data_IF_909519791905
#
_entry.id   IF_909519791905
#
_cell.length_a   1.000
_cell.length_b   1.000
_cell.length_c   1.000
_cell.angle_alpha   90.00
_cell.angle_beta   90.00
_cell.angle_gamma   90.00
#
_symmetry.space_group_name_H-M   'P 1'
#
loop_
_entity.id
_entity.type
_entity.pdbx_description
1 polymer ?
#
# COMPACT_ATOMS: atom_id res chain seq x y z
N UNK A 1 -9.12 9.25 -9.94
CA UNK A 1 -9.28 9.55 -8.88
C UNK A 1 -8.11 10.92 -9.28
N UNK A 2 -8.65 12.15 -8.71
CA UNK A 2 -8.67 13.29 -8.82
C UNK A 2 -7.95 13.78 -7.42
N UNK A 3 -6.48 14.34 -7.35
CA UNK A 3 -5.99 14.83 -6.37
C UNK A 3 -5.54 16.38 -7.01
N UNK A 4 -5.89 17.67 -6.28
CA UNK A 4 -5.43 18.84 -6.65
C UNK A 4 -5.55 19.23 -8.31
N UNK A 5 -6.81 18.92 -8.23
CA UNK A 5 -7.29 18.97 -9.86
C UNK A 5 -6.80 18.55 -10.89
N UNK A 6 -5.93 17.88 -10.66
CA UNK A 6 -5.00 16.50 -11.60
C UNK A 6 -5.72 15.20 -11.77
N UNK A 7 -6.33 14.52 -12.58
CA UNK A 7 -6.66 13.40 -13.01
C UNK A 7 -6.04 12.24 -12.72
N UNK A 8 -5.77 11.11 -12.23
CA UNK A 8 -4.92 9.91 -11.83
C UNK A 8 -5.24 8.87 -12.76
N UNK A 9 -4.92 8.05 -13.52
CA UNK A 9 -5.17 6.66 -13.89
C UNK A 9 -4.60 5.48 -12.77
N UNK A 10 -5.28 5.11 -11.74
CA UNK A 10 -4.93 4.35 -11.02
C UNK A 10 -4.72 2.70 -11.55
N UNK A 11 -4.51 1.97 -11.44
CA UNK A 11 -4.51 0.45 -11.79
C UNK A 11 -4.23 -0.17 -10.81
N UNK A 12 -5.32 -1.21 -10.31
CA UNK A 12 -5.36 -1.96 -9.18
C UNK A 12 -5.52 -3.61 -9.43
N UNK A 13 -3.90 -3.79 -8.74
CA UNK A 13 -3.96 -5.47 -8.56
C UNK A 13 -4.07 -6.08 -7.69
N UNK A 14 -5.07 -6.65 -7.21
CA UNK A 14 -5.79 -7.49 -6.47
C UNK A 14 -4.92 -8.42 -6.14
N UNK A 15 -4.00 -9.10 -4.58
CA UNK A 15 -3.12 -10.63 -4.91
C UNK A 15 -3.74 -10.99 -3.65
N UNK A 16 -4.00 -12.90 -3.88
CA UNK A 16 -4.27 -13.43 -2.90
C UNK A 16 -3.62 -13.45 -1.59
N UNK A 17 -4.16 -13.50 -0.58
CA UNK A 17 -3.49 -13.53 1.08
C UNK A 17 -3.20 -14.90 1.41
N UNK A 18 -3.31 -16.35 0.98
CA UNK A 18 -2.80 -17.22 0.77
C UNK A 18 -1.47 -17.49 0.69
N UNK A 19 -0.83 -18.30 1.41
CA UNK A 19 0.74 -18.94 1.42
C UNK A 19 0.72 -19.35 -0.30
N UNK A 20 0.10 -20.20 -0.38
CA UNK A 20 -0.16 -21.03 -1.69
C UNK A 20 0.13 -20.49 -2.87
N UNK A 21 -0.43 -19.08 -2.74
CA UNK A 21 -0.05 -17.94 -4.31
C UNK A 21 1.00 -17.10 -4.34
N UNK A 22 2.05 -17.66 -3.83
CA UNK A 22 3.40 -16.88 -3.55
C UNK A 22 3.72 -16.25 -5.37
N UNK A 23 3.45 -17.43 -5.96
CA UNK A 23 4.15 -17.22 -7.33
C UNK A 23 3.33 -16.37 -8.15
N UNK A 24 1.54 -15.99 -7.67
CA UNK A 24 0.75 -14.53 -8.15
C UNK A 24 1.25 -13.51 -7.66
N UNK A 25 1.59 -13.06 -6.42
CA UNK A 25 2.08 -12.30 -5.26
C UNK A 25 3.56 -11.92 -5.83
N UNK A 26 4.42 -12.96 -6.49
CA UNK A 26 5.70 -12.04 -7.07
C UNK A 26 5.93 -11.65 -8.50
N UNK A 27 4.34 -12.47 -9.42
CA UNK A 27 4.12 -11.86 -10.61
C UNK A 27 3.24 -10.24 -10.71
N UNK A 28 2.24 -10.03 -9.56
CA UNK A 28 1.98 -8.97 -8.99
C UNK A 28 3.22 -7.64 -8.74
N UNK A 29 3.70 -7.78 -8.05
CA UNK A 29 5.19 -7.42 -7.24
C UNK A 29 5.87 -7.01 -8.61
N UNK A 30 5.69 -7.67 -9.63
CA UNK A 30 6.47 -6.66 -10.98
C UNK A 30 6.06 -5.86 -11.75
N UNK A 31 4.89 -6.28 -11.91
CA UNK A 31 3.44 -5.28 -12.33
C UNK A 31 3.33 -4.13 -11.67
N UNK A 32 3.60 -3.76 -10.60
CA UNK A 32 3.18 -2.39 -9.88
C UNK A 32 4.32 -1.38 -9.40
N UNK A 33 3.99 -0.15 -9.16
CA UNK A 33 4.84 0.69 -8.55
C UNK A 33 4.95 0.67 -7.32
N UNK A 34 4.02 0.82 -6.53
CA UNK A 34 3.72 0.73 -5.35
C UNK A 34 2.92 -0.05 -4.69
N UNK A 35 3.34 -0.36 -3.53
CA UNK A 35 1.61 -1.76 -2.97
C UNK A 35 1.32 -0.88 -1.46
N UNK A 36 0.28 -1.67 -1.17
CA UNK A 36 -0.42 -1.38 0.03
C UNK A 36 -0.35 -2.59 0.92
N UNK A 37 0.62 -2.48 1.81
CA UNK A 37 0.65 -3.48 3.11
C UNK A 37 -0.50 -4.07 3.99
N UNK A 38 -1.02 -4.78 4.13
CA UNK A 38 -2.20 -4.90 4.47
C UNK A 38 -2.10 -5.61 5.82
N UNK A 39 -2.27 -4.69 7.32
CA UNK A 39 -2.33 -5.47 8.90
C UNK A 39 -3.55 -5.75 9.21
N UNK A 40 -3.75 -6.06 10.10
CA UNK A 40 -4.90 -6.65 11.29
C UNK A 40 -4.46 -5.77 12.22
N UNK A 41 -5.49 -4.88 12.51
CA UNK A 41 -5.46 -4.06 13.81
C UNK A 41 -5.04 -4.92 14.89
N UNK A 42 -5.95 -6.18 14.98
CA UNK A 42 -5.96 -6.71 16.66
C UNK A 42 -4.82 -7.91 16.27
N UNK A 43 -4.18 -8.69 15.62
CA UNK A 43 -3.22 -9.35 15.22
C UNK A 43 -1.93 -8.99 15.04
N UNK A 44 -1.80 -7.67 14.26
CA UNK A 44 -0.74 -7.12 13.57
C UNK A 44 -0.33 -7.82 12.33
N UNK A 45 0.87 -7.73 12.04
CA UNK A 45 1.83 -8.30 11.26
C UNK A 45 1.74 -9.89 11.20
N UNK A 46 1.15 -10.62 9.74
CA UNK A 46 1.51 -12.31 10.09
C UNK A 46 2.39 -12.74 9.30
N UNK A 47 3.08 -13.52 9.52
CA UNK A 47 3.84 -14.37 9.33
C UNK A 47 3.73 -14.30 7.49
N UNK A 48 2.89 -13.99 6.73
CA UNK A 48 2.32 -14.31 5.44
C UNK A 48 2.26 -12.67 4.97
N UNK A 49 2.48 -11.74 5.81
CA UNK A 49 2.96 -10.28 5.49
C UNK A 49 3.93 -9.66 5.93
N UNK A 50 5.16 -10.61 6.05
CA UNK A 50 6.50 -10.47 6.42
C UNK A 50 6.99 -11.04 4.86
N UNK A 51 6.61 -12.38 4.44
CA UNK A 51 6.66 -12.39 3.01
C UNK A 51 6.23 -11.71 2.37
N UNK A 52 5.13 -11.68 1.86
CA UNK A 52 4.90 -10.47 0.94
C UNK A 52 5.62 -9.19 0.62
N UNK A 53 5.87 -8.59 2.06
CA UNK A 53 6.75 -7.42 2.20
C UNK A 53 7.70 -7.75 1.77
N UNK A 54 8.64 -8.38 2.05
CA UNK A 54 10.11 -8.93 1.71
C UNK A 54 9.59 -9.29 -0.28
N UNK A 55 8.99 -10.10 -0.64
CA UNK A 55 8.81 -10.06 -1.71
C UNK A 55 8.81 -8.73 -2.70
N UNK A 56 7.76 -7.36 -2.35
CA UNK A 56 8.07 -6.43 -2.77
C UNK A 56 9.17 -5.36 -2.48
N UNK A 57 10.13 -5.71 -1.40
CA UNK A 57 11.27 -5.06 -1.36
C UNK A 57 12.25 -5.13 -2.46
N UNK A 58 12.26 -6.98 -2.65
CA UNK A 58 13.19 -7.49 -3.48
C UNK A 58 12.95 -7.05 -5.19
N UNK A 59 11.78 -6.81 -5.38
CA UNK A 59 11.40 -6.03 -6.71
C UNK A 59 11.07 -4.69 -6.37
N UNK A 60 11.69 -4.01 -5.72
CA UNK A 60 11.83 -2.78 -5.08
C UNK A 60 10.56 -1.89 -5.56
N UNK A 61 9.24 -2.67 -4.76
CA UNK A 61 7.88 -1.80 -5.05
C UNK A 61 7.83 -0.92 -3.74
N UNK A 62 7.86 0.35 -3.72
CA UNK A 62 7.65 0.65 -2.36
C UNK A 62 6.15 0.61 -1.47
N UNK A 63 6.57 0.48 -0.55
CA UNK A 63 5.58 -0.09 0.28
C UNK A 63 4.52 1.59 1.07
N UNK A 64 3.44 1.25 0.99
CA UNK A 64 2.64 2.21 2.35
C UNK A 64 1.70 1.28 3.15
N UNK A 65 1.05 1.47 4.00
CA UNK A 65 0.87 0.72 5.37
C UNK A 65 -0.64 0.89 5.55
N UNK A 66 -1.56 0.01 5.64
CA UNK A 66 -2.92 0.04 6.10
C UNK A 66 -3.31 -1.16 7.11
N UNK A 67 -3.57 -0.31 8.04
CA UNK A 67 -3.80 -1.15 9.57
C UNK A 67 -5.29 -0.97 9.25
N UNK A 68 -6.03 -2.30 8.98
CA UNK A 68 -7.18 -2.58 9.40
C UNK A 68 -8.08 -3.42 10.13
N UNK A 69 -9.32 -3.47 9.86
CA UNK A 69 -10.23 -4.19 11.55
C UNK A 69 -9.70 -3.36 12.40
N UNK A 70 -10.06 -1.90 12.85
CA UNK A 70 -9.73 -1.15 13.66
C UNK A 70 -11.29 -1.02 14.95
N UNK A 71 -12.12 -1.29 13.68
CA UNK A 71 -13.38 -1.22 14.48
C UNK A 71 -13.61 -2.55 15.66
N UNK A 72 -12.53 -3.66 15.43
CA UNK A 72 -12.45 -4.96 16.07
C UNK A 72 -11.86 -4.56 17.10
N UNK A 73 -10.93 -4.08 17.46
CA UNK A 73 -10.33 -3.45 18.59
C UNK A 73 -11.21 -2.40 19.68
N UNK A 74 -11.84 -1.91 18.75
CA UNK A 74 -12.89 -0.61 19.43
C UNK A 74 -14.03 -1.50 20.04
N UNK A 75 -14.86 -2.23 19.19
CA UNK A 75 -16.32 -2.53 19.74
C UNK A 75 -16.34 -4.38 20.12
N UNK A 76 -14.87 -5.50 19.50
CA UNK A 76 -14.64 -6.13 20.01
C UNK A 76 -13.62 -6.98 21.60
N UNK A 77 -12.96 -5.76 21.27
CA UNK A 77 -12.00 -6.23 22.63
C UNK A 77 -11.48 -5.07 23.64
N UNK A 78 -12.92 -3.76 23.40
CA UNK A 78 -12.75 -2.52 23.91
C UNK A 78 -11.43 -2.14 24.15
N UNK A 79 -10.52 -2.04 23.64
CA UNK A 79 -9.40 -1.60 24.29
C UNK A 79 -9.41 -0.13 24.32
N UNK A 80 -8.44 0.46 25.17
CA UNK A 80 -8.22 1.98 25.55
C UNK A 80 -7.77 2.66 24.35
N UNK A 81 -7.89 3.84 24.12
CA UNK A 81 -6.86 4.49 23.14
C UNK A 81 -5.71 4.40 23.60
N UNK A 82 -5.33 4.35 24.70
CA UNK A 82 -3.78 4.45 24.45
C UNK A 82 -3.13 2.70 24.40
N UNK A 83 -3.70 1.79 24.55
CA UNK A 83 -3.32 0.84 24.48
C UNK A 83 -3.94 0.62 22.24
N UNK A 84 -4.86 1.23 22.01
CA UNK A 84 -4.96 1.20 20.57
C UNK A 84 -3.80 1.85 19.74
N UNK A 85 -3.31 3.22 20.04
CA UNK A 85 -2.25 3.75 20.09
C UNK A 85 -0.92 2.76 19.94
N UNK A 86 -0.60 1.60 21.43
CA UNK A 86 0.84 1.24 21.50
C UNK A 86 0.47 -0.21 20.29
N UNK A 87 -0.69 -0.94 19.93
CA UNK A 87 -0.94 -1.90 19.11
C UNK A 87 -0.80 -1.40 17.11
N UNK A 88 -1.12 0.03 17.70
CA UNK A 88 -0.26 0.46 15.96
C UNK A 88 0.90 1.06 16.04
N UNK A 89 2.12 1.48 17.11
CA UNK A 89 2.91 1.37 16.91
C UNK A 89 3.68 0.39 17.06
N UNK A 90 3.35 -0.38 17.64
CA UNK A 90 4.38 -2.31 17.28
C UNK A 90 3.96 -2.25 15.85
N UNK A 91 2.91 -2.19 15.22
CA UNK A 91 2.72 -2.77 14.01
C UNK A 91 3.54 -1.85 13.25
N UNK A 92 3.54 -0.51 13.20
CA UNK A 92 4.43 0.40 12.24
C UNK A 92 5.87 -0.23 12.19
N UNK A 93 6.42 -0.25 13.75
CA UNK A 93 8.01 -0.86 14.15
C UNK A 93 7.99 -1.88 13.56
N UNK A 94 7.13 -3.39 12.99
CA UNK A 94 7.88 -4.25 12.94
C UNK A 94 7.71 -3.87 11.66
N UNK A 95 6.63 -3.75 10.66
CA UNK A 95 7.00 -2.78 9.48
C UNK A 95 8.00 -2.43 9.09
N UNK A 96 8.63 -1.15 9.85
CA UNK A 96 9.61 -0.77 9.51
C UNK A 96 11.33 -1.58 9.36
N UNK A 97 10.94 -2.15 10.84
CA UNK A 97 11.85 -3.40 11.16
C UNK A 97 12.33 -4.16 9.57
N UNK A 98 10.67 -4.77 8.97
CA UNK A 98 11.05 -5.40 7.32
C UNK A 98 11.97 -4.31 6.48
N UNK A 99 11.45 -3.22 6.55
CA UNK A 99 11.83 -2.29 5.45
C UNK A 99 13.14 -1.91 5.21
N UNK A 100 13.68 -1.60 6.74
CA UNK A 100 15.16 -1.37 7.31
C UNK A 100 15.98 -2.85 6.45
N UNK A 101 15.34 -3.69 7.12
CA UNK A 101 16.29 -4.99 7.22
C UNK A 101 16.14 -5.76 5.44
N UNK A 102 15.17 -5.63 4.73
CA UNK A 102 14.89 -6.33 3.26
C UNK A 102 14.69 -5.47 1.94
N UNK A 103 14.92 -3.44 2.51
CA UNK A 103 14.91 -2.96 1.50
C UNK A 103 16.58 -2.63 0.94
N UNK A 104 16.32 -2.26 -0.41
CA UNK A 104 17.69 -1.62 -1.36
C UNK A 104 18.64 -0.52 -0.45
N UNK A 105 19.78 -0.41 -0.14
CA UNK A 105 20.25 0.07 0.89
C UNK A 105 19.99 1.25 0.43
N UNK A 106 19.99 2.34 -0.39
CA UNK A 106 19.19 3.39 -1.10
C UNK A 106 18.01 3.85 -0.43
N UNK A 107 17.14 2.86 -0.21
CA UNK A 107 15.40 3.15 0.17
C UNK A 107 15.23 2.77 1.58
N UNK A 108 16.43 2.34 2.65
CA UNK A 108 15.96 2.04 3.87
C UNK A 108 15.44 2.65 4.45
N UNK A 109 16.00 4.59 4.26
CA UNK A 109 15.39 4.98 5.27
C UNK A 109 14.07 5.62 4.55
N UNK A 110 13.94 5.84 3.10
CA UNK A 110 13.19 7.05 2.37
C UNK A 110 11.77 6.29 2.61
N UNK A 111 11.63 4.99 2.65
CA UNK A 111 10.60 4.24 2.42
C UNK A 111 9.99 3.66 3.94
N UNK A 112 10.68 3.80 4.64
CA UNK A 112 10.09 3.46 5.98
C UNK A 112 8.54 4.46 6.31
N UNK A 113 7.32 3.59 6.94
CA UNK A 113 6.14 4.02 6.98
C UNK A 113 6.17 4.76 8.14
N UNK A 114 5.57 6.03 8.39
CA UNK A 114 5.09 7.00 9.22
C UNK A 114 3.93 7.66 9.42
N UNK A 115 2.92 7.77 10.27
CA UNK A 115 1.79 8.17 10.68
C UNK A 115 2.04 9.51 9.93
N UNK A 116 3.16 10.51 10.51
CA UNK A 116 2.87 11.86 10.83
C UNK A 116 3.50 12.00 8.79
N UNK A 117 3.66 11.33 8.13
CA UNK A 117 3.96 11.70 6.50
C UNK A 117 2.99 11.49 5.81
N UNK A 118 2.00 10.35 6.47
CA UNK A 118 0.77 10.02 5.80
C UNK A 118 0.98 8.38 4.86
N UNK A 119 1.68 7.87 5.31
CA UNK A 119 2.31 6.92 4.74
C UNK A 119 1.68 5.52 5.56
N UNK A 120 0.84 5.88 6.22
CA UNK A 120 0.14 4.64 6.99
C UNK A 120 -1.54 5.67 7.53
N UNK A 121 -2.06 4.51 7.00
CA UNK A 121 -3.72 4.66 6.95
C UNK A 121 -4.32 3.82 8.12
N UNK A 122 -5.42 3.92 8.79
CA UNK A 122 -6.25 3.16 9.70
C UNK A 122 -7.36 3.12 9.35
N UNK A 123 -8.23 1.81 9.36
CA UNK A 123 -9.55 2.11 9.16
C UNK A 123 -10.07 0.81 9.64
N UNK A 124 -11.53 0.36 8.67
CA UNK A 124 -12.09 -0.62 8.34
C UNK A 124 -12.62 -0.56 7.17
N UNK A 125 -11.92 -1.71 6.37
CA UNK A 125 -12.55 -1.90 5.17
C UNK A 125 -14.17 -2.56 5.17
N UNK A 126 -14.49 -3.39 6.22
CA UNK A 126 -16.14 -3.74 6.02
C UNK A 126 -16.80 -2.82 6.48
N UNK A 127 -16.86 -1.62 7.04
CA UNK A 127 -17.23 -0.50 7.58
C UNK A 127 -17.13 1.04 6.63
N UNK A 128 -16.38 0.55 6.00
CA UNK A 128 -15.74 1.59 4.60
C UNK A 128 -15.36 3.15 4.74
N UNK A 129 -14.59 2.92 6.01
CA UNK A 129 -14.16 3.76 6.42
C UNK A 129 -12.40 3.71 6.72
N UNK A 130 -11.58 4.91 6.43
CA UNK A 130 -10.31 5.34 6.66
C UNK A 130 -10.22 6.64 6.87
N UNK A 131 -8.95 6.81 7.74
CA UNK A 131 -7.98 7.79 8.22
C UNK A 131 -6.58 7.85 7.60
N UNK A 132 -6.00 9.40 7.60
CA UNK A 132 -4.77 9.55 7.78
C UNK A 132 -4.65 10.63 8.23
N UNK A 133 -3.72 11.25 8.73
CA UNK A 133 -3.15 12.43 9.23
C UNK A 133 -3.20 13.68 8.77
N UNK A 134 -2.79 13.23 6.95
CA UNK A 134 -3.13 14.52 6.55
C UNK A 134 -4.96 14.78 5.63
N UNK A 135 -5.18 13.15 5.91
CA UNK A 135 -6.74 12.83 5.76
C UNK A 135 -7.68 13.65 7.03
N UNK A 136 -6.97 13.52 8.14
CA UNK A 136 -7.92 14.26 9.75
C UNK A 136 -7.63 15.61 9.19
N UNK A 137 -6.91 16.47 8.83
CA UNK A 137 -6.58 17.61 8.45
C UNK A 137 -7.77 17.92 7.60
N UNK A 138 -7.71 17.48 6.60
CA UNK A 138 -8.88 17.49 5.66
C UNK A 138 -10.28 17.11 6.15
N UNK A 139 -10.84 16.56 6.59
CA UNK A 139 -11.98 15.71 7.15
C UNK A 139 -12.29 16.89 8.42
N UNK A 140 -11.59 17.06 9.37
CA UNK A 140 -11.99 17.57 10.79
C UNK A 140 -12.43 16.56 11.44
N UNK A 141 -11.87 15.40 10.38
CA UNK A 141 -12.31 13.80 11.89
C UNK A 141 -10.88 13.11 12.89
N UNK A 142 -11.40 13.37 13.86
CA UNK A 142 -10.58 13.35 14.84
C UNK A 142 -10.46 11.42 15.37
N UNK A 143 -9.21 11.74 16.33
CA UNK A 143 -9.50 9.86 17.07
C UNK A 143 -10.26 9.84 17.69
N UNK A 144 -10.97 10.75 18.70
CA UNK A 144 -11.56 10.68 19.65
C UNK A 144 -13.15 10.69 18.99
N UNK A 145 -13.20 11.61 17.70
CA UNK A 145 -14.67 11.05 17.01
C UNK A 145 -14.94 9.51 16.48
N UNK A 146 -13.75 9.12 16.07
CA UNK A 146 -13.56 7.48 15.74
C UNK A 146 -14.24 6.27 16.66
N UNK A 147 -13.41 6.65 17.59
CA UNK A 147 -14.32 6.06 18.71
C UNK A 147 -15.21 5.85 19.48
N UNK A 148 -15.49 7.66 19.02
CA UNK A 148 -17.18 7.64 19.54
C UNK A 148 -18.18 7.19 18.50
N UNK A 149 -17.88 7.45 17.08
CA UNK A 149 -18.61 6.33 15.76
C UNK A 149 -18.82 5.25 16.14
N UNK A 150 -17.65 4.44 16.52
CA UNK A 150 -17.65 2.95 16.85
C UNK A 150 -18.61 2.36 17.83
N UNK A 151 -18.32 2.97 19.26
CA UNK A 151 -19.29 3.09 20.35
C UNK A 151 -20.80 3.39 20.35
N UNK A 152 -21.17 4.27 19.30
CA UNK A 152 -22.27 4.40 19.01
C UNK A 152 -23.14 3.76 17.91
N UNK A 153 -22.10 2.65 17.51
CA UNK A 153 -22.80 1.99 16.41
C UNK A 153 -23.37 3.46 14.65
N UNK A 154 -22.39 4.03 14.58
CA UNK A 154 -22.31 5.21 13.46
C UNK A 154 -21.40 5.18 12.66
N UNK A 155 -20.89 3.68 12.31
CA UNK A 155 -19.56 3.96 11.37
C UNK A 155 -19.98 4.07 10.01
N UNK A 156 -21.38 4.19 9.65
CA UNK A 156 -22.16 4.60 8.13
C UNK A 156 -21.62 6.16 8.29
N UNK A 157 -21.61 6.82 9.25
CA UNK A 157 -21.28 8.54 9.43
C UNK A 157 -20.30 8.32 9.07
N UNK A 158 -19.42 7.67 9.81
CA UNK A 158 -18.07 7.84 9.34
C UNK A 158 -17.72 7.41 8.25
N UNK A 159 -17.91 6.37 7.45
CA UNK A 159 -17.88 6.11 6.06
C UNK A 159 -18.39 7.67 5.16
N UNK A 160 -19.22 8.04 5.28
CA UNK A 160 -19.28 9.46 4.19
C UNK A 160 -18.61 10.28 4.69
N UNK A 161 -17.85 10.32 6.13
CA UNK A 161 -16.96 11.69 6.34
C UNK A 161 -15.69 11.12 5.92
N UNK A 162 -15.16 10.20 5.60
CA UNK A 162 -13.93 9.46 5.58
C UNK A 162 -13.71 8.07 4.89
N UNK A 163 -14.05 8.36 3.70
CA UNK A 163 -14.96 6.93 2.69
C UNK A 163 -13.16 6.22 2.86
N UNK A 164 -12.96 5.25 3.27
CA UNK A 164 -12.08 4.11 2.69
C UNK A 164 -11.12 4.74 1.02
N UNK A 165 -11.61 4.30 0.26
CA UNK A 165 -11.53 4.42 -0.89
C UNK A 165 -11.14 5.63 -1.00
N UNK A 166 -11.77 7.07 -1.15
CA UNK A 166 -10.90 8.21 -1.38
C UNK A 166 -9.69 8.39 -0.40
N UNK A 167 -9.94 8.36 1.27
CA UNK A 167 -8.44 7.74 2.11
C UNK A 167 -7.40 7.01 1.32
N UNK A 168 -7.68 5.93 0.65
CA UNK A 168 -6.40 4.96 0.27
C UNK A 168 -5.93 5.82 -1.45
N UNK A 169 -6.95 5.91 -2.18
CA UNK A 169 -6.50 6.60 -3.59
C UNK A 169 -5.99 8.10 -3.60
N UNK A 170 -6.03 8.89 -2.45
CA UNK A 170 -5.14 10.30 -2.02
C UNK A 170 -3.82 9.54 -1.59
N UNK A 171 -3.63 8.46 -0.71
CA UNK A 171 -2.45 8.37 -0.59
C UNK A 171 -1.87 7.16 -1.72
N UNK A 172 -2.66 6.72 -2.07
CA UNK A 172 -1.87 5.93 -3.46
C UNK A 172 -0.94 7.29 -4.24
N UNK A 173 -1.62 8.30 -4.94
CA UNK A 173 -1.06 9.29 -5.47
C UNK A 173 -0.22 10.54 -4.91
N UNK A 174 -0.37 10.47 -3.47
CA UNK A 174 0.56 11.34 -2.76
C UNK A 174 1.65 10.53 -2.13
N UNK A 175 1.64 9.11 -2.35
CA UNK A 175 2.50 8.86 -1.77
C UNK A 175 3.60 7.61 -2.28
N UNK A 176 2.50 6.70 -3.02
CA UNK A 176 3.25 5.97 -4.04
C UNK A 176 4.05 6.46 -5.25
N UNK A 177 4.97 6.13 -6.17
CA UNK A 177 5.67 6.61 -7.43
C UNK A 177 4.97 6.28 -8.36
N UNK A 178 4.94 6.86 -9.15
CA UNK A 178 4.38 6.72 -10.65
C UNK A 178 5.54 6.57 -11.73
N UNK A 179 5.06 5.92 -12.57
CA UNK A 179 6.18 5.09 -13.45
C UNK A 179 7.52 5.84 -13.73
N UNK A 180 7.45 7.22 -14.01
CA UNK A 180 8.56 8.15 -14.45
C UNK A 180 8.95 8.56 -13.36
N UNK A 181 8.77 7.95 -12.00
CA UNK A 181 9.98 7.96 -10.63
C UNK A 181 10.45 6.48 -10.55
N UNK A 182 9.51 5.43 -10.56
CA UNK A 182 9.54 4.01 -10.50
C UNK A 182 10.58 3.39 -10.93
N UNK A 183 10.36 3.53 -13.27
CA UNK A 183 11.33 3.11 -13.71
C UNK A 183 12.68 2.78 -13.38
N UNK A 184 13.36 4.21 -13.50
CA UNK A 184 14.53 4.31 -13.39
C UNK A 184 15.56 2.73 -11.87
N UNK A 185 14.72 3.00 -11.34
CA UNK A 185 15.07 1.81 -10.64
C UNK A 185 14.70 0.61 -10.54
N UNK A 186 13.33 0.74 -11.33
CA UNK A 186 13.35 -1.47 -11.13
C UNK A 186 13.49 -1.98 -12.59
N UNK A 187 13.71 -1.09 -13.66
CA UNK A 187 13.69 -1.68 -14.92
C UNK A 187 14.98 -2.46 -14.86
N UNK A 188 16.06 -1.46 -14.49
CA UNK A 188 17.08 -2.31 -14.38
C UNK A 188 17.19 -3.44 -13.11
N UNK A 189 16.34 -3.86 -12.70
CA UNK A 189 15.92 -4.86 -11.21
C UNK A 189 14.87 -6.09 -11.85
N UNK A 190 14.09 -5.77 -12.97
CA UNK A 190 12.96 -6.82 -13.64
C UNK A 190 13.75 -6.78 -15.29
N UNK A 191 14.36 -6.18 -15.66
CA UNK A 191 14.22 -6.58 -17.31
C UNK A 191 15.80 -6.85 -17.18
N UNK A 192 16.33 -8.18 -18.13
CA UNK A 192 17.58 -8.80 -18.43
C UNK A 192 17.96 -8.48 -19.52
N UNK A 193 17.50 -7.66 -20.20
CA UNK A 193 18.28 -6.85 -21.47
C UNK A 193 19.20 -5.70 -21.46
N UNK A 194 19.97 -5.20 -22.36
CA UNK A 194 20.72 -4.46 -22.24
C UNK A 194 20.41 -3.26 -21.78
N UNK A 195 20.82 -2.70 -21.15
CA UNK A 195 19.92 -1.42 -20.93
C UNK A 195 20.42 0.16 -21.54
N UNK A 196 21.66 -0.04 -22.05
CA UNK A 196 22.38 0.72 -22.84
C UNK A 196 21.78 0.60 -24.30
N UNK A 197 20.64 -0.24 -24.84
CA UNK A 197 20.04 -0.34 -25.83
C UNK A 197 19.33 1.15 -26.04
N UNK A 198 18.56 0.94 -27.31
CA UNK A 198 17.41 2.15 -27.60
C UNK A 198 16.66 2.00 -26.66
N UNK A 199 15.70 0.25 -26.76
CA UNK A 199 14.74 0.45 -25.90
C UNK A 199 14.80 0.40 -24.24
N UNK A 200 16.40 0.05 -23.59
CA UNK A 200 16.31 -0.44 -22.71
C UNK A 200 16.28 1.37 -21.67
N UNK A 201 16.96 2.43 -22.72
CA UNK A 201 17.01 3.70 -22.15
C UNK A 201 16.01 3.86 -22.22
N UNK A 202 15.13 4.10 -23.15
CA UNK A 202 13.25 4.59 -23.14
C UNK A 202 12.69 4.08 -22.26
N UNK A 203 12.92 2.79 -21.68
CA UNK A 203 12.10 2.07 -20.36
C UNK A 203 12.98 2.75 -19.04
N UNK A 204 14.03 3.02 -19.32
CA UNK A 204 14.85 3.79 -17.67
C UNK A 204 13.85 5.19 -17.75
N UNK A 205 13.85 5.64 -18.50
CA UNK A 205 13.33 7.18 -18.85
C UNK A 205 11.99 7.43 -18.89
N UNK A 206 11.62 6.31 -19.36
CA UNK A 206 10.06 6.16 -18.96
C UNK A 206 9.10 6.95 -20.22
N UNK A 207 9.96 7.11 -21.64
CA UNK A 207 9.52 7.56 -22.55
C UNK A 207 8.19 7.38 -23.17
N UNK A 208 7.53 8.32 -23.67
CA UNK A 208 6.20 8.01 -24.18
C UNK A 208 6.21 8.12 -25.45
N UNK A 209 7.54 8.49 -26.22
CA UNK A 209 7.07 8.88 -27.44
C UNK A 209 8.13 7.47 -27.67
N UNK A 210 8.67 6.37 -27.16
CA UNK A 210 9.20 5.78 -27.09
C UNK A 210 8.74 3.69 -27.94
N UNK A 211 9.27 3.51 -28.27
CA UNK A 211 8.76 2.01 -29.13
C UNK A 211 7.90 1.55 -27.74
N UNK A 212 6.81 0.87 -27.63
CA UNK A 212 5.96 -0.05 -27.03
C UNK A 212 6.49 -1.49 -26.24
N UNK A 213 7.17 -1.32 -25.15
CA UNK A 213 7.43 -2.15 -24.60
C UNK A 213 6.48 -3.09 -23.37
N UNK A 214 6.26 -4.26 -23.21
CA UNK A 214 5.14 -4.83 -22.41
C UNK A 214 6.09 -5.81 -21.81
N UNK A 215 5.84 -6.58 -20.74
CA UNK A 215 5.73 -7.49 -19.51
C UNK A 215 4.41 -8.74 -19.50
N UNK A 216 4.53 -9.87 -19.85
CA UNK A 216 3.77 -10.46 -19.84
C UNK A 216 3.76 -11.28 -18.38
N UNK A 217 2.70 -10.61 -17.68
CA UNK A 217 2.79 -10.72 -16.06
C UNK A 217 2.17 -12.37 -15.61
N UNK A 218 0.60 -12.60 -16.70
CA UNK A 218 0.06 -14.24 -15.94
C UNK A 218 -0.14 -14.29 -17.70
N UNK A 219 -0.42 -15.86 -18.02
CA UNK A 219 -0.70 -15.95 -18.95
C UNK A 219 -1.93 -17.44 -18.67
N UNK A 220 -3.18 -17.17 -19.14
CA UNK A 220 -4.37 -18.21 -18.80
C UNK A 220 -4.03 -19.18 -19.89
N UNK A 221 -4.31 -20.37 -19.91
CA UNK A 221 -4.47 -21.24 -21.17
C UNK A 221 -5.57 -21.90 -20.95
N UNK A 222 -6.92 -22.48 -22.32
CA UNK A 222 -8.01 -23.03 -22.32
C UNK A 222 -7.29 -24.22 -22.05
N UNK A 223 -7.77 -24.87 -20.96
CA UNK A 223 -8.31 -26.59 -20.57
C UNK A 223 -8.56 -27.15 -22.42
N UNK A 224 -9.56 -26.43 -22.22
CA UNK A 224 -10.20 -27.25 -24.49
C UNK A 224 -9.63 -26.51 -25.17
N UNK A 225 -8.48 -25.82 -25.10
CA UNK A 225 -8.15 -25.26 -27.02
C UNK A 225 -7.04 -26.03 -27.27
#
# INVERSE_FOLDING_TARGET
HAVDEVDYLINLIDTPGHVDFGGDVTRAMRAVDGCFILACAVEGPMPQTETVVRQALKEKVKPVLFINKVDRLINELQVTPEDMMNRFQETITKVNKLIKQFAPEEFKKSWQVSVMDGTVAFGSAYHNWGITIPYMKKSGVSMTDIFQYCNDEKQKELAQKAPVHEVLLDMAVTKLPGPVEAQPYRIPNIWTGDLESSIGKSMVSCDPEAELAMMITKIWMDPHA
#
